data_IF_146768001346
#
_entry.id   IF_146768001346
#
_cell.length_a   1.000
_cell.length_b   1.000
_cell.length_c   1.000
_cell.angle_alpha   90.00
_cell.angle_beta   90.00
_cell.angle_gamma   90.00
#
_symmetry.space_group_name_H-M   'P 1'
#
loop_
_entity.id
_entity.type
_entity.pdbx_description
1 polymer ?
#
# COMPACT_ATOMS: atom_id res chain seq x y z
N UNK A 1 -23.82 4.68 5.56
CA UNK A 1 -22.18 4.85 4.98
C UNK A 1 -21.85 3.71 5.08
N UNK A 2 -21.51 3.31 4.11
CA UNK A 2 -20.90 1.64 3.40
C UNK A 2 -19.36 1.66 4.09
N UNK A 3 -19.01 0.88 4.24
CA UNK A 3 -17.55 0.51 5.15
C UNK A 3 -16.51 1.12 4.06
N UNK A 4 -16.92 0.50 2.95
CA UNK A 4 -16.10 1.13 1.81
C UNK A 4 -15.85 3.05 1.64
N UNK A 5 -17.37 3.18 1.77
CA UNK A 5 -17.16 4.99 1.86
C UNK A 5 -15.82 5.43 2.92
N UNK A 6 -16.62 4.73 4.45
CA UNK A 6 -15.38 5.40 5.48
C UNK A 6 -14.07 4.98 5.27
N UNK A 7 -13.71 4.04 4.52
CA UNK A 7 -12.22 3.89 3.90
C UNK A 7 -11.69 5.32 3.34
N UNK A 8 -12.42 5.08 1.67
CA UNK A 8 -11.87 6.09 1.05
C UNK A 8 -11.89 7.89 1.25
N UNK A 9 -12.95 7.82 2.59
CA UNK A 9 -13.15 9.45 3.47
C UNK A 9 -11.85 9.78 4.16
N UNK A 10 -11.42 8.44 4.74
CA UNK A 10 -9.99 8.44 5.62
C UNK A 10 -8.78 8.30 4.97
N UNK A 11 -8.75 7.80 3.49
CA UNK A 11 -7.93 8.04 2.46
C UNK A 11 -7.24 9.37 2.27
N UNK A 12 -8.85 9.96 1.95
CA UNK A 12 -8.56 11.46 1.33
C UNK A 12 -8.03 12.00 2.53
N UNK A 13 -8.52 12.28 3.67
CA UNK A 13 -8.07 12.68 4.12
C UNK A 13 -6.25 12.67 4.88
N UNK A 14 -6.00 10.91 4.92
CA UNK A 14 -4.30 10.86 5.27
C UNK A 14 -3.80 11.52 4.03
N UNK A 15 -4.13 11.59 2.60
CA UNK A 15 -3.30 12.05 1.34
C UNK A 15 -3.60 13.58 1.67
N UNK A 16 -4.41 14.44 1.96
CA UNK A 16 -4.44 15.77 2.27
C UNK A 16 -3.63 15.85 3.07
N UNK A 17 -3.35 15.36 4.43
CA UNK A 17 -2.35 15.49 5.69
C UNK A 17 -1.29 14.97 4.92
N UNK A 18 -0.46 14.18 4.33
CA UNK A 18 0.71 13.69 3.66
C UNK A 18 1.57 14.79 2.60
N UNK A 19 0.27 14.93 1.68
CA UNK A 19 0.71 15.74 0.59
C UNK A 19 0.59 17.39 0.59
N UNK A 20 0.20 17.60 1.67
CA UNK A 20 -0.02 18.98 2.05
C UNK A 20 -1.05 19.95 1.34
N UNK A 21 -0.34 20.59 0.38
CA UNK A 21 -1.04 20.98 -0.31
C UNK A 21 -0.74 20.20 -2.18
N UNK A 22 -2.16 20.00 -2.31
CA UNK A 22 -2.84 19.35 -3.73
C UNK A 22 -2.11 20.05 -5.07
N UNK A 23 -1.93 21.10 -5.20
CA UNK A 23 -1.64 22.17 -6.31
C UNK A 23 0.02 22.24 -6.09
N UNK A 24 0.79 21.94 -4.88
CA UNK A 24 2.33 22.24 -4.43
C UNK A 24 2.42 20.81 -3.72
N UNK A 25 2.54 19.69 -3.76
CA UNK A 25 2.92 18.68 -2.74
C UNK A 25 4.24 18.32 -2.75
N UNK A 26 4.17 17.83 -1.29
CA UNK A 26 5.44 17.40 -0.18
C UNK A 26 5.30 15.82 -0.38
N UNK A 27 6.32 15.67 -0.58
CA UNK A 27 7.14 14.71 -0.21
C UNK A 27 8.26 13.97 0.89
N UNK A 28 8.43 14.87 1.95
CA UNK A 28 8.75 15.15 2.79
C UNK A 28 8.32 14.04 3.94
N UNK A 29 6.94 13.37 4.00
CA UNK A 29 6.27 12.70 4.72
C UNK A 29 6.92 11.57 4.43
N UNK A 30 7.73 10.60 3.42
CA UNK A 30 8.19 9.61 3.00
C UNK A 30 9.25 9.33 3.47
N UNK A 31 10.57 10.01 3.87
CA UNK A 31 11.57 10.02 4.89
C UNK A 31 11.04 10.12 6.40
N UNK A 32 10.54 10.97 6.54
CA UNK A 32 9.88 11.10 7.96
C UNK A 32 8.91 9.53 8.47
N UNK A 33 8.37 9.25 7.64
CA UNK A 33 7.15 7.49 7.85
C UNK A 33 9.00 7.11 7.81
N UNK A 34 9.58 6.57 7.51
CA UNK A 34 10.77 5.80 7.63
C UNK A 34 11.42 5.62 8.58
N UNK A 35 12.17 7.20 8.97
CA UNK A 35 12.89 7.19 10.24
C UNK A 35 12.15 6.93 11.43
N UNK A 36 10.88 7.31 11.35
CA UNK A 36 9.77 7.14 12.67
C UNK A 36 9.75 5.25 12.77
N UNK A 37 10.40 4.59 11.92
CA UNK A 37 10.16 3.52 11.99
C UNK A 37 8.16 2.80 11.80
N UNK A 38 7.63 3.40 11.07
CA UNK A 38 6.35 3.30 10.52
C UNK A 38 5.70 1.87 10.56
N UNK A 39 6.85 0.92 10.50
CA UNK A 39 6.49 -0.42 9.74
C UNK A 39 7.42 -1.60 10.23
N UNK A 40 8.14 -1.08 11.51
CA UNK A 40 9.35 -1.96 11.99
C UNK A 40 8.12 -2.97 12.89
N UNK A 41 7.59 -2.86 13.59
CA UNK A 41 6.77 -3.59 14.66
C UNK A 41 6.03 -5.05 13.81
N UNK A 42 5.69 -4.06 12.60
CA UNK A 42 5.25 -4.83 11.75
C UNK A 42 5.69 -6.17 10.72
N UNK A 43 6.58 -5.89 10.42
CA UNK A 43 7.85 -6.43 9.78
C UNK A 43 8.92 -7.13 11.08
N UNK A 44 8.93 -7.00 12.09
CA UNK A 44 9.31 -8.00 13.08
C UNK A 44 8.38 -9.47 13.27
N UNK A 45 6.73 -8.91 13.21
CA UNK A 45 6.17 -9.80 13.42
C UNK A 45 6.20 -10.89 12.54
N UNK A 46 5.94 -10.38 10.67
CA UNK A 46 6.37 -11.02 9.84
C UNK A 46 7.47 -11.60 9.94
N UNK A 47 8.53 -11.66 10.18
CA UNK A 47 9.62 -12.32 9.92
C UNK A 47 9.68 -13.75 10.80
N UNK A 48 8.84 -13.72 11.66
CA UNK A 48 8.37 -14.86 12.59
C UNK A 48 7.71 -16.05 11.64
N UNK A 49 7.42 -15.36 10.69
CA UNK A 49 6.76 -16.66 9.83
C UNK A 49 6.67 -16.93 8.59
N UNK A 50 7.64 -15.65 7.68
CA UNK A 50 7.74 -15.44 6.37
C UNK A 50 9.24 -14.82 6.36
N UNK A 51 9.99 -14.81 5.00
CA UNK A 51 11.00 -14.46 4.81
C UNK A 51 10.84 -13.15 4.10
N UNK A 52 10.85 -12.62 4.98
CA UNK A 52 11.25 -10.82 3.83
C UNK A 52 12.16 -10.43 2.47
N UNK A 53 12.19 -10.48 1.42
CA UNK A 53 12.71 -9.72 0.95
C UNK A 53 12.32 -8.28 0.38
N UNK A 54 13.52 -6.85 0.64
CA UNK A 54 12.90 -5.19 0.42
C UNK A 54 13.15 -4.95 -0.98
N UNK A 55 12.59 -4.99 -2.02
CA UNK A 55 12.15 -4.29 -3.06
C UNK A 55 11.77 -2.86 -3.27
N UNK A 56 11.77 -2.24 -2.30
CA UNK A 56 11.77 -0.74 -2.18
C UNK A 56 12.54 0.18 -3.02
N UNK A 57 11.86 0.90 -3.43
CA UNK A 57 12.54 2.31 -4.73
C UNK A 57 11.66 3.60 -4.15
N UNK A 58 12.21 4.03 -3.45
CA UNK A 58 11.72 5.27 -2.54
C UNK A 58 11.91 6.73 -3.19
N UNK A 59 12.77 6.57 -4.44
CA UNK A 59 12.88 7.54 -5.62
C UNK A 59 11.52 7.94 -6.33
N UNK A 60 11.20 7.01 -6.83
CA UNK A 60 9.74 6.73 -7.27
C UNK A 60 8.38 5.80 -6.80
N UNK A 61 8.86 5.61 -5.52
CA UNK A 61 7.02 5.45 -4.96
C UNK A 61 6.96 5.92 -3.83
N UNK A 62 5.77 6.34 -3.11
CA UNK A 62 5.22 6.94 -1.63
C UNK A 62 4.95 5.60 -0.65
N UNK A 63 5.46 3.96 -0.90
CA UNK A 63 5.19 3.08 -0.28
C UNK A 63 7.10 2.30 0.08
N UNK A 64 6.74 1.04 0.85
CA UNK A 64 7.56 0.44 0.77
C UNK A 64 7.05 -1.03 -0.01
N UNK A 65 7.99 -2.07 -0.47
CA UNK A 65 7.78 -3.00 -1.19
C UNK A 65 8.20 -3.81 -0.65
N UNK A 66 7.87 -5.18 -0.73
CA UNK A 66 7.93 -6.52 -0.21
C UNK A 66 7.61 -7.69 -0.65
N UNK A 67 8.50 -8.75 -0.58
CA UNK A 67 8.35 -10.24 -1.13
C UNK A 67 8.55 -10.82 0.23
N UNK A 68 7.37 -11.22 0.25
CA UNK A 68 7.28 -12.34 1.51
C UNK A 68 6.79 -13.51 1.36
N UNK A 69 7.73 -14.33 1.67
CA UNK A 69 7.18 -15.86 1.28
C UNK A 69 7.29 -16.76 2.42
N UNK A 70 6.22 -17.72 2.99
CA UNK A 70 5.63 -18.50 4.01
C UNK A 70 6.78 -19.70 4.09
N UNK A 71 7.61 -19.62 5.57
CA UNK A 71 8.69 -20.28 6.02
C UNK A 71 8.14 -21.86 5.68
N UNK A 72 6.41 -22.33 6.24
CA UNK A 72 5.88 -23.48 5.57
C UNK A 72 6.04 -23.80 4.40
N UNK A 73 5.36 -22.57 3.50
CA UNK A 73 4.97 -23.64 1.98
C UNK A 73 5.66 -22.28 1.66
N UNK A 74 6.84 -22.68 0.48
CA UNK A 74 7.42 -21.74 -0.23
C UNK A 74 6.36 -21.03 -1.76
N UNK A 75 5.27 -22.32 -1.86
CA UNK A 75 4.10 -21.80 -2.66
C UNK A 75 3.42 -20.75 -2.34
N UNK A 76 3.38 -20.11 -1.46
CA UNK A 76 2.51 -18.66 -0.64
C UNK A 76 3.54 -17.93 -0.52
N UNK A 77 3.88 -17.17 -1.70
CA UNK A 77 4.44 -16.05 -2.04
C UNK A 77 3.73 -14.29 -2.57
N UNK A 78 3.97 -13.55 -1.78
CA UNK A 78 3.28 -12.57 -2.04
C UNK A 78 4.29 -10.94 -2.70
N UNK A 79 3.50 -10.46 -2.95
CA UNK A 79 3.92 -9.36 -3.16
C UNK A 79 3.32 -8.27 -2.42
N UNK A 80 3.90 -7.22 -0.99
CA UNK A 80 3.25 -6.60 -0.76
C UNK A 80 3.73 -5.41 -0.44
N UNK A 81 2.63 -4.37 -0.93
CA UNK A 81 2.95 -2.87 -0.83
C UNK A 81 2.27 -2.50 0.15
N UNK A 82 3.43 -1.41 1.25
CA UNK A 82 3.03 -0.71 2.35
C UNK A 82 3.01 0.90 2.51
N UNK A 83 2.08 1.56 2.37
CA UNK A 83 1.80 2.74 1.75
C UNK A 83 2.44 3.87 2.97
N UNK A 84 3.00 4.65 2.68
CA UNK A 84 3.73 5.86 3.74
C UNK A 84 2.80 7.19 3.61
N UNK A 85 1.85 6.92 3.07
CA UNK A 85 0.82 7.73 3.15
C UNK A 85 -0.31 7.98 4.18
N UNK A 86 -0.46 6.17 4.59
CA UNK A 86 -1.30 6.00 5.94
C UNK A 86 -1.19 4.76 5.78
N UNK A 87 -1.55 3.97 7.15
CA UNK A 87 -1.22 2.70 7.63
C UNK A 87 -2.55 1.34 6.22
N UNK A 88 -2.23 1.59 4.86
CA UNK A 88 -2.54 0.74 4.18
C UNK A 88 -1.78 -0.29 3.62
N UNK A 89 -2.41 -1.36 2.73
CA UNK A 89 -1.54 -2.20 2.38
C UNK A 89 -2.28 -2.66 1.18
N UNK A 90 -1.50 -3.17 0.05
CA UNK A 90 -2.00 -4.31 -0.87
C UNK A 90 -1.28 -5.41 -1.08
N UNK A 91 -1.65 -6.19 -1.18
CA UNK A 91 -1.15 -7.96 -1.06
C UNK A 91 -1.18 -8.69 -2.37
N UNK A 92 -0.55 -8.71 -2.99
CA UNK A 92 -0.66 -9.68 -4.12
C UNK A 92 -0.01 -11.03 -4.27
N UNK A 93 -0.92 -12.51 -4.44
CA UNK A 93 -0.38 -13.24 -4.18
C UNK A 93 0.23 -13.81 -5.95
N UNK A 94 1.66 -14.31 -5.28
CA UNK A 94 2.43 -14.63 -6.48
C UNK A 94 1.59 -16.29 -6.96
N UNK A 95 1.54 -16.02 -8.57
CA UNK A 95 0.71 -17.00 -8.98
C UNK A 95 1.15 -17.57 -10.77
N UNK A 96 1.67 -18.46 -11.14
CA UNK A 96 2.12 -19.03 -12.59
C UNK A 96 3.70 -18.16 -13.23
N UNK A 97 4.49 -17.34 -12.11
CA UNK A 97 5.54 -16.88 -12.41
C UNK A 97 5.17 -15.29 -12.30
N UNK A 98 4.07 -15.00 -12.14
CA UNK A 98 3.61 -13.89 -11.96
C UNK A 98 3.16 -12.82 -10.86
N UNK A 99 2.96 -11.65 -10.42
CA UNK A 99 1.75 -10.90 -9.59
C UNK A 99 0.55 -10.96 -10.37
N UNK A 100 -0.61 -10.75 -9.00
CA UNK A 100 -1.79 -10.60 -10.00
C UNK A 100 -1.89 -8.76 -10.01
N UNK A 101 -2.59 -8.64 -10.70
CA UNK A 101 -2.56 -7.09 -10.82
C UNK A 101 -3.08 -6.14 -10.30
N UNK A 102 -3.05 -5.36 -9.93
CA UNK A 102 -3.72 -4.49 -8.87
C UNK A 102 -5.35 -4.05 -9.21
N UNK A 103 -5.41 -4.06 -10.40
CA UNK A 103 -7.02 -3.98 -11.34
C UNK A 103 -7.33 -5.08 -11.16
N UNK A 104 -7.12 -6.29 -11.14
CA UNK A 104 -7.93 -7.29 -10.43
C UNK A 104 -8.87 -7.43 -9.39
N UNK A 105 -9.80 -8.02 -9.89
CA UNK A 105 -11.29 -7.55 -8.93
C UNK A 105 -10.68 -8.51 -8.20
N UNK A 106 -10.15 -9.54 -8.37
CA UNK A 106 -10.08 -11.11 -7.19
C UNK A 106 -8.68 -10.54 -6.49
N UNK A 107 -8.09 -9.09 -6.34
CA UNK A 107 -6.42 -9.24 -5.59
C UNK A 107 -7.32 -9.25 -3.90
N UNK A 108 -7.04 -10.90 -3.65
CA UNK A 108 -7.14 -10.77 -2.38
C UNK A 108 -6.42 -12.27 -1.86
N UNK A 109 -5.65 -12.31 -0.82
CA UNK A 109 -5.08 -13.31 0.00
C UNK A 109 -6.13 -14.11 0.95
N UNK A 110 -5.96 -15.28 0.82
CA UNK A 110 -6.48 -16.38 1.87
C UNK A 110 -5.80 -16.62 3.09
N UNK A 111 -4.39 -16.19 2.85
CA UNK A 111 -3.34 -16.39 4.43
C UNK A 111 -3.92 -15.77 5.50
N UNK A 112 -4.98 -16.62 6.21
CA UNK A 112 -5.12 -16.19 7.05
C UNK A 112 -4.17 -15.69 8.41
N UNK A 113 -2.90 -16.87 8.36
CA UNK A 113 -1.72 -15.35 9.55
C UNK A 113 -1.34 -14.08 9.02
N UNK A 114 -1.49 -14.08 7.71
CA UNK A 114 -0.34 -12.59 7.32
C UNK A 114 -2.00 -11.97 7.33
N UNK A 115 -3.22 -11.96 7.04
CA UNK A 115 -4.60 -11.45 7.13
C UNK A 115 -4.35 -10.85 8.68
N UNK A 116 -3.94 -12.29 9.78
CA UNK A 116 -4.15 -11.36 10.89
C UNK A 116 -3.23 -10.75 11.40
N UNK A 117 -2.20 -10.49 11.16
CA UNK A 117 -0.89 -9.72 10.94
C UNK A 117 -1.22 -8.48 10.63
N UNK A 118 -1.81 -8.20 9.80
CA UNK A 118 -1.88 -6.79 9.16
C UNK A 118 -3.48 -5.83 10.08
N UNK A 119 -4.35 -6.82 10.53
CA UNK A 119 -5.35 -6.54 11.33
C UNK A 119 -4.74 -5.86 12.48
N UNK A 120 -4.22 -6.85 13.33
CA UNK A 120 -3.20 -6.63 14.64
C UNK A 120 -2.59 -5.68 14.65
N UNK A 121 -2.05 -5.01 13.17
CA UNK A 121 -0.87 -3.60 13.39
C UNK A 121 -1.83 -2.61 12.75
N UNK A 122 -3.13 -2.78 12.32
CA UNK A 122 -4.26 -1.58 12.38
C UNK A 122 -3.57 -1.17 10.93
N UNK A 123 -3.12 -2.12 10.25
CA UNK A 123 -2.80 -1.45 8.43
C UNK A 123 -4.00 -2.53 7.90
N UNK A 124 -4.89 -1.61 7.00
CA UNK A 124 -6.09 -1.62 6.08
C UNK A 124 -5.43 -1.90 4.66
N UNK A 125 -5.58 -3.74 4.50
CA UNK A 125 -5.26 -4.40 3.52
C UNK A 125 -7.02 -3.89 2.10
N UNK A 126 -6.09 -2.90 1.61
CA UNK A 126 -7.45 -2.64 0.30
C UNK A 126 -7.45 -4.08 -0.47
N UNK A 127 -8.68 -3.54 -1.12
CA UNK A 127 -9.50 -4.39 -2.61
C UNK A 127 -9.12 -3.54 -3.54
N UNK A 128 -9.17 -4.10 -4.85
CA UNK A 128 -9.21 -4.04 -5.79
C UNK A 128 -10.34 -2.31 -6.57
N UNK A 129 -10.81 -2.69 -5.27
CA UNK A 129 -12.65 -1.99 -6.23
C UNK A 129 -12.33 -0.23 -5.61
N UNK A 130 -11.21 -0.45 -4.02
CA UNK A 130 -10.71 0.49 -3.83
C UNK A 130 -9.72 1.43 -4.26
N UNK A 131 -8.96 0.37 -4.66
CA UNK A 131 -7.48 0.98 -5.32
C UNK A 131 -7.70 1.26 -6.56
N UNK A 132 -8.77 1.11 -7.17
CA UNK A 132 -8.93 1.95 -8.34
C UNK A 132 -9.96 3.06 -8.49
N UNK A 133 -10.59 3.15 -7.24
CA UNK A 133 -11.78 4.56 -7.11
C UNK A 133 -10.69 5.54 -7.34
N UNK A 134 -11.55 7.01 -7.30
CA UNK A 134 -10.95 8.46 -7.67
C UNK A 134 -11.58 8.72 -6.78
N UNK A 135 -10.62 9.79 -5.65
CA UNK A 135 -10.90 10.31 -4.51
C UNK A 135 -11.39 11.88 -5.32
N UNK A 136 -12.31 12.83 -4.56
CA UNK A 136 -12.25 14.09 -4.97
C UNK A 136 -11.24 15.36 -4.85
N UNK A 137 -9.93 14.76 -4.78
CA UNK A 137 -8.86 15.59 -4.55
C UNK A 137 -8.07 15.62 -5.60
N UNK A 138 -7.44 16.28 -6.07
CA UNK A 138 -6.07 15.90 -7.34
C UNK A 138 -4.98 16.31 -6.65
N UNK A 139 -3.93 15.48 -7.28
CA UNK A 139 -2.60 15.71 -6.66
C UNK A 139 -1.43 16.59 -8.09
N UNK A 140 -1.44 17.33 -7.85
CA UNK A 140 -0.83 17.97 -9.23
C UNK A 140 0.89 18.05 -8.85
N UNK A 141 0.89 16.90 -9.33
CA UNK A 141 2.88 16.85 -9.33
C UNK A 141 3.27 16.40 -10.83
N UNK A 142 4.17 16.22 -11.51
CA UNK A 142 5.01 15.89 -12.49
C UNK A 142 4.84 14.52 -13.02
N UNK A 143 5.11 13.45 -11.37
CA UNK A 143 5.03 12.38 -11.57
C UNK A 143 3.50 11.99 -11.49
N UNK A 144 2.58 12.75 -11.78
CA UNK A 144 0.81 12.10 -11.93
C UNK A 144 0.74 12.61 -13.21
N UNK A 145 -0.01 11.67 -13.96
CA UNK A 145 -1.01 11.91 -15.31
C UNK A 145 -2.29 12.57 -15.02
N UNK A 146 -3.15 13.05 -15.70
CA UNK A 146 -4.71 13.42 -15.74
C UNK A 146 -5.34 12.40 -15.04
N UNK A 147 -5.24 11.16 -15.65
CA UNK A 147 -5.96 10.15 -14.80
C UNK A 147 -5.38 9.27 -13.29
N UNK A 148 -4.21 9.88 -13.14
CA UNK A 148 -3.60 9.24 -11.71
C UNK A 148 -3.68 10.06 -10.84
N UNK A 149 -3.51 11.43 -11.00
CA UNK A 149 -3.42 12.57 -10.37
C UNK A 149 -4.71 12.66 -8.62
N UNK A 150 -5.91 11.62 -8.83
CA UNK A 150 -6.97 11.40 -7.79
C UNK A 150 -6.89 9.56 -7.96
N UNK A 151 -6.41 9.12 -8.15
CA UNK A 151 -6.72 7.50 -8.34
C UNK A 151 -5.57 7.07 -6.72
N UNK A 152 -6.65 5.96 -5.80
CA UNK A 152 -6.17 5.61 -4.70
C UNK A 152 -4.60 4.67 -5.04
N UNK A 153 -4.49 4.21 -5.80
CA UNK A 153 -3.72 3.75 -6.35
C UNK A 153 -2.02 4.20 -6.34
N UNK A 154 -2.59 5.24 -7.34
CA UNK A 154 -1.16 5.96 -7.72
C UNK A 154 -0.60 6.96 -6.62
N UNK A 155 -2.10 7.21 -5.62
CA UNK A 155 -1.20 8.36 -4.78
C UNK A 155 -1.12 7.59 -3.15
N UNK A 156 -1.18 5.96 -3.00
CA UNK A 156 -0.74 5.52 -1.37
C UNK A 156 0.68 4.74 -2.61
N UNK A 157 1.06 4.59 -3.85
CA UNK A 157 1.67 3.58 -3.80
C UNK A 157 2.93 3.94 -4.74
N UNK A 158 1.94 4.45 -5.87
CA UNK A 158 3.29 4.79 -7.10
C UNK A 158 2.74 6.25 -7.44
N UNK A 159 3.80 6.83 -7.76
CA UNK A 159 3.54 8.03 -8.66
C UNK A 159 3.56 8.03 -10.34
N UNK A 160 3.55 6.70 -10.52
CA UNK A 160 3.91 6.81 -12.38
C UNK A 160 2.86 6.19 -12.67
#
# INVERSE_FOLDING_TARGET
MSNREKVLIKICHDVLNSYENPESPNFIFVGKRINEGMYDEFLNAVETQYIVSDLSDLNYSSCLDWTITSRRDEKNRYGVSLSLVGRYAVAQRYKSGRYLSHQSPDISIEDLPLITLFQQHNIILLDGFILNSKLPVKIEDEDFTEETQSCVYNLLFERL
#
